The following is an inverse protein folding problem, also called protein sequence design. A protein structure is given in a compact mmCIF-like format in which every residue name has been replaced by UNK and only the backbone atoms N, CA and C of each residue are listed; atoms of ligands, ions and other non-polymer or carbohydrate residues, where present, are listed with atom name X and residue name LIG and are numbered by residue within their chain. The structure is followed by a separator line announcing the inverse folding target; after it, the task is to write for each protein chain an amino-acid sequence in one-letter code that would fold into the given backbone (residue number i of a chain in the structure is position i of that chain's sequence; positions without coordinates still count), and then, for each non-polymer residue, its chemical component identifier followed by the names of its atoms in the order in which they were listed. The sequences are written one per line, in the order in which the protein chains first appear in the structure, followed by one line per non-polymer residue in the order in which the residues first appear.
data_IF_836039909777
#
_entry.id   IF_836039909777
#
_cell.length_a   1.000
_cell.length_b   1.000
_cell.length_c   1.000
_cell.angle_alpha   90.00
_cell.angle_beta   90.00
_cell.angle_gamma   90.00
#
_symmetry.space_group_name_H-M   'P 1'
#
loop_
_entity.id
_entity.type
_entity.pdbx_description
1 polymer ?
#
# COMPACT_ATOMS: atom_id res chain seq x y z
N UNK A 1 -18.10 11.27 9.16
CA UNK A 1 -17.62 12.51 7.70
C UNK A 1 -16.68 12.01 6.96
N UNK A 2 -16.61 11.95 5.95
CA UNK A 2 -15.39 11.98 4.45
C UNK A 2 -14.50 12.77 4.85
N UNK A 3 -13.11 12.61 4.98
CA UNK A 3 -12.04 13.20 5.27
C UNK A 3 -11.00 13.14 4.29
N UNK A 4 -10.51 14.27 3.70
CA UNK A 4 -9.14 13.49 3.00
C UNK A 4 -8.28 12.39 3.17
N UNK A 5 -8.17 11.98 4.34
CA UNK A 5 -7.51 10.49 4.29
C UNK A 5 -8.45 9.76 3.77
N UNK A 6 -9.62 9.54 4.42
CA UNK A 6 -10.33 8.74 3.33
C UNK A 6 -10.64 8.12 2.22
N UNK A 7 -10.26 9.14 1.47
CA UNK A 7 -10.30 9.02 -0.08
C UNK A 7 -8.70 8.93 -0.60
N UNK A 8 -7.54 9.43 0.00
CA UNK A 8 -6.22 8.82 0.13
C UNK A 8 -6.13 7.31 0.21
N UNK A 9 -6.42 6.64 1.61
CA UNK A 9 -6.33 5.74 1.86
C UNK A 9 -6.95 4.85 1.38
N UNK A 10 -8.76 5.09 0.83
CA UNK A 10 -9.13 3.91 0.11
C UNK A 10 -8.32 4.05 -1.57
N UNK A 11 -8.35 4.92 -1.78
CA UNK A 11 -7.20 4.82 -3.07
C UNK A 11 -5.86 3.99 -3.30
N UNK A 12 -5.16 4.25 -2.45
CA UNK A 12 -4.36 3.34 -2.28
C UNK A 12 -4.82 1.51 -1.81
N UNK A 13 -5.53 1.69 -1.34
CA UNK A 13 -6.07 0.55 -1.07
C UNK A 13 -6.59 -0.50 -2.21
N UNK A 14 -6.98 0.12 -2.55
CA UNK A 14 -7.94 -0.38 -4.32
C UNK A 14 -6.46 -0.65 -5.35
N UNK A 15 -5.44 0.61 -5.03
CA UNK A 15 -4.48 0.17 -5.96
C UNK A 15 -3.60 -1.46 -5.62
N UNK A 16 -3.57 -1.76 -4.07
CA UNK A 16 -3.02 -2.26 -3.75
C UNK A 16 -3.68 -4.08 -3.98
N UNK A 17 -5.21 -4.03 -3.87
CA UNK A 17 -5.95 -4.99 -4.85
C UNK A 17 -5.53 -5.05 -5.91
N UNK A 18 -5.59 -4.06 -7.17
CA UNK A 18 -5.13 -3.84 -8.11
C UNK A 18 -3.95 -5.45 -8.20
N UNK A 19 -2.53 -4.28 -7.97
CA UNK A 19 -2.05 -4.80 -8.10
C UNK A 19 -1.59 -6.65 -7.30
N UNK A 20 -2.37 -6.63 -6.33
CA UNK A 20 -2.25 -8.01 -5.47
C UNK A 20 -3.04 -8.96 -6.88
N UNK A 21 -4.24 -8.67 -7.44
CA UNK A 21 -5.16 -9.57 -8.58
C UNK A 21 -4.34 -9.89 -9.71
N UNK A 22 -3.22 -8.77 -10.36
CA UNK A 22 -2.42 -8.63 -10.98
C UNK A 22 -1.50 -9.44 -11.19
N UNK A 23 -0.94 -9.71 -9.84
CA UNK A 23 0.56 -10.51 -9.40
C UNK A 23 -0.46 -12.08 -8.88
N UNK A 24 -0.83 -12.44 -8.80
CA UNK A 24 -1.65 -13.98 -8.19
C UNK A 24 -1.81 -14.59 -9.79
N UNK A 25 -2.15 -13.51 -10.63
CA UNK A 25 -2.46 -14.24 -12.11
C UNK A 25 -0.69 -14.66 -12.63
N UNK A 26 0.24 -13.96 -12.37
CA UNK A 26 1.85 -14.38 -12.69
C UNK A 26 2.15 -16.01 -12.54
N UNK A 27 3.02 -16.59 -13.87
CA UNK A 27 3.87 -17.35 -13.41
C UNK A 27 4.69 -18.09 -12.25
N UNK A 28 5.18 -16.43 -12.28
CA UNK A 28 5.74 -16.33 -10.75
C UNK A 28 5.51 -15.40 -9.63
N UNK A 29 4.89 -15.98 -8.85
CA UNK A 29 4.71 -15.16 -7.72
C UNK A 29 5.42 -14.47 -6.89
N UNK A 30 5.73 -13.26 -7.66
CA UNK A 30 7.02 -12.41 -6.67
C UNK A 30 7.02 -12.60 -4.72
N UNK A 31 5.34 -12.17 -4.68
CA UNK A 31 4.96 -11.66 -3.35
C UNK A 31 3.89 -12.67 -2.90
N UNK A 32 4.04 -12.23 -1.37
CA UNK A 32 3.52 -13.34 -0.44
C UNK A 32 1.68 -12.26 0.15
N UNK A 33 0.70 -13.07 0.06
CA UNK A 33 -0.50 -12.28 0.38
C UNK A 33 -0.35 -11.50 1.85
N UNK A 34 0.57 -12.26 2.73
CA UNK A 34 0.88 -11.25 3.94
C UNK A 34 1.13 -9.87 3.85
N UNK A 35 1.88 -9.89 2.81
CA UNK A 35 2.54 -8.10 2.34
C UNK A 35 1.72 -7.42 1.86
N UNK A 36 0.30 -7.88 1.35
CA UNK A 36 -0.96 -6.84 1.40
C UNK A 36 -1.53 -6.96 2.46
N UNK A 37 -1.48 -7.91 3.10
CA UNK A 37 -2.61 -7.37 4.35
C UNK A 37 -1.16 -6.76 5.55
N UNK A 38 -0.33 -6.70 5.56
CA UNK A 38 0.35 -6.01 6.34
C UNK A 38 -0.09 -3.97 5.37
N UNK A 39 0.47 -4.25 4.64
CA UNK A 39 -0.19 -3.04 3.79
C UNK A 39 -1.52 -1.88 3.88
N UNK A 40 -2.58 -2.85 3.91
CA UNK A 40 -4.03 -2.70 4.07
C UNK A 40 -4.27 -2.41 5.29
N UNK A 41 -3.58 -2.77 6.40
CA UNK A 41 -3.59 -2.75 7.65
C UNK A 41 -3.21 -1.05 8.23
N UNK A 42 -1.82 -0.82 6.96
CA UNK A 42 -1.18 0.18 7.36
C UNK A 42 -2.44 1.69 6.49
N UNK A 43 -3.19 0.90 5.72
CA UNK A 43 -4.47 2.19 5.04
C UNK A 43 -5.18 2.15 6.24
N UNK A 44 -5.71 1.52 6.75
CA UNK A 44 -6.49 1.26 8.35
C UNK A 44 -5.45 2.05 9.28
N UNK A 45 -4.94 2.09 9.34
CA UNK A 45 -3.93 3.31 10.89
C UNK A 45 -3.89 4.12 10.53
N UNK A 46 -3.62 4.48 9.04
CA UNK A 46 -3.25 5.88 8.43
C UNK A 46 -4.88 6.80 8.79
N UNK A 47 -5.69 5.92 8.02
CA UNK A 47 -7.01 6.66 8.05
C UNK A 47 -7.58 6.53 9.67
N UNK A 48 -7.12 6.45 10.77
CA UNK A 48 -7.81 6.19 11.97
C UNK A 48 -7.20 7.43 12.64
N UNK A 49 -5.69 7.67 12.37
CA UNK A 49 -5.05 8.73 12.98
C UNK A 49 -5.39 10.07 12.46
N UNK A 50 -5.43 9.57 10.97
CA UNK A 50 -5.95 11.53 10.21
C UNK A 50 -7.25 11.73 10.52
N UNK A 51 -8.15 10.83 10.54
CA UNK A 51 -9.34 10.87 11.47
C UNK A 51 -9.67 11.48 12.53
N UNK A 52 -8.75 11.06 13.78
CA UNK A 52 -8.68 11.04 14.71
C UNK A 52 -7.80 12.58 15.00
N UNK A 53 -7.77 13.42 14.59
CA UNK A 53 -6.57 14.58 14.56
C UNK A 53 -5.23 14.31 14.51
N UNK A 54 -4.73 13.50 14.32
CA UNK A 54 -3.17 13.44 14.62
C UNK A 54 -2.16 13.09 13.60
N UNK A 55 -2.28 14.72 12.96
CA UNK A 55 -2.30 14.38 11.84
C UNK A 55 -0.37 14.35 11.27
N UNK A 56 0.04 15.03 12.55
CA UNK A 56 1.92 14.50 12.38
C UNK A 56 2.03 12.88 12.44
N UNK A 57 1.01 12.19 13.34
CA UNK A 57 1.40 10.85 13.04
C UNK A 57 0.70 9.93 11.81
N UNK A 58 -0.46 10.46 11.41
CA UNK A 58 -0.83 10.09 10.18
C UNK A 58 -0.20 10.47 8.98
N UNK A 59 0.60 11.69 9.05
CA UNK A 59 1.66 11.95 7.65
C UNK A 59 2.86 10.38 8.10
N UNK A 60 3.18 10.41 8.79
CA UNK A 60 4.62 9.38 9.20
C UNK A 60 4.31 8.38 9.04
N UNK A 61 3.06 7.79 9.50
CA UNK A 61 1.94 6.17 9.22
C UNK A 61 1.94 6.46 7.09
N UNK A 62 1.73 7.24 6.83
CA UNK A 62 1.49 7.52 5.50
C UNK A 62 2.66 7.25 4.48
N UNK A 63 4.19 8.08 5.43
CA UNK A 63 5.18 7.76 4.79
C UNK A 63 5.64 6.56 4.89
N UNK A 64 5.37 5.87 5.81
CA UNK A 64 6.02 4.74 6.29
C UNK A 64 5.10 3.24 4.95
N UNK A 65 4.02 3.66 4.98
CA UNK A 65 3.54 2.75 3.95
C UNK A 65 3.72 2.85 2.88
N UNK A 66 3.67 4.11 2.46
CA UNK A 66 4.44 4.56 0.83
C UNK A 66 5.30 3.83 0.91
N UNK A 67 6.44 3.58 1.61
CA UNK A 67 8.18 3.37 1.20
C UNK A 67 8.11 2.07 1.20
N UNK A 68 6.88 1.59 2.26
CA UNK A 68 6.94 -0.41 2.18
C UNK A 68 6.50 -0.46 1.39
N UNK A 69 5.24 0.28 0.56
CA UNK A 69 5.09 -0.58 -0.63
C UNK A 69 5.64 -0.02 -1.50
N UNK A 70 6.11 1.08 -2.01
CA UNK A 70 7.60 1.15 -2.75
C UNK A 70 8.69 0.53 -2.87
N UNK A 71 9.49 -0.30 -1.20
CA UNK A 71 10.26 -1.07 -1.44
C UNK A 71 9.92 -2.64 -1.45
N UNK A 72 8.68 -2.86 -0.78
CA UNK A 72 8.57 -4.16 -0.78
C UNK A 72 8.09 -4.66 -1.29
N UNK A 73 6.55 -4.09 -1.61
CA UNK A 73 5.81 -4.62 -3.66
C UNK A 73 6.45 -3.93 -4.58
N UNK A 74 7.14 -3.30 -4.78
CA UNK A 74 7.55 -2.62 -6.16
C UNK A 74 6.81 -2.65 -7.15
N UNK A 75 5.45 -1.86 -7.03
CA UNK A 75 4.98 -2.04 -7.89
C UNK A 75 5.61 -1.77 -9.61
N UNK A 76 6.52 -1.11 -9.52
CA UNK A 76 6.34 0.24 -11.00
C UNK A 76 8.08 -1.26 -11.09
N UNK A 77 7.89 -2.73 -10.80
CA UNK A 77 9.02 -3.35 -11.22
C UNK A 77 10.33 -3.05 -11.48
N UNK A 78 11.35 -2.13 -10.85
CA UNK A 78 12.34 -1.14 -10.87
C UNK A 78 13.24 -2.18 -10.35
N UNK A 79 13.04 -3.94 -9.57
CA UNK A 79 14.02 -4.41 -9.72
C UNK A 79 13.66 -5.36 -9.95
N UNK A 80 12.69 -5.55 -11.72
CA UNK A 80 12.90 -6.55 -12.35
C UNK A 80 14.49 -6.07 -13.62
N UNK A 81 15.24 -6.99 -13.23
CA UNK A 81 16.86 -6.66 -14.05
C UNK A 81 15.99 -7.47 -15.90
N UNK A 82 16.88 -7.29 -16.79
CA UNK A 82 16.42 -7.26 -17.90
C UNK A 82 16.38 -8.97 -18.08
N UNK A 83 15.51 -9.03 -19.39
CA UNK A 83 14.86 -10.88 -19.35
C UNK A 83 16.16 -11.15 -20.26
N UNK A 84 16.89 -11.99 -19.08
CA UNK A 84 18.25 -13.20 -19.71
C UNK A 84 17.76 -14.04 -21.31
#
# INVERSE_FOLDING_TARGET
MTTPYDWLTVAVFAGLIVLFLSRSDADRPRDSLWQYLVASLGCALVNWLGNGGHAVAALAAGAALAAFILIVLDPLGRRGGPPA
#
